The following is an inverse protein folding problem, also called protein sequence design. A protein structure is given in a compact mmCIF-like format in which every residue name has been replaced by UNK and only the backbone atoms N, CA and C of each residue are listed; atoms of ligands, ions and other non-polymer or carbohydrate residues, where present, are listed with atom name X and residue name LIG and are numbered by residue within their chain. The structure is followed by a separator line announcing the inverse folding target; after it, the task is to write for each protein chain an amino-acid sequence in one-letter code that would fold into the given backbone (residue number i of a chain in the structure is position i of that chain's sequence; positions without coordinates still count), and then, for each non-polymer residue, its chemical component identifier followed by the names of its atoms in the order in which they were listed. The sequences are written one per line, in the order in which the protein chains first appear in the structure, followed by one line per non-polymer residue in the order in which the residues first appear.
data_IF_446390281189
#
_entry.id   IF_446390281189
#
_cell.length_a   1.000
_cell.length_b   1.000
_cell.length_c   1.000
_cell.angle_alpha   90.00
_cell.angle_beta   90.00
_cell.angle_gamma   90.00
#
_symmetry.space_group_name_H-M   'P 1'
#
loop_
_entity.id
_entity.type
_entity.pdbx_description
1 polymer ?
#
# COMPACT_ATOMS: atom_id res chain seq x y z
N UNK A 1 -11.69 13.59 13.49
CA UNK A 1 -11.28 12.78 12.71
C UNK A 1 -10.02 12.18 13.17
N UNK A 2 -10.18 10.74 13.51
CA UNK A 2 -9.41 10.02 14.47
C UNK A 2 -7.97 8.92 13.11
N UNK A 3 -7.06 9.15 13.59
CA UNK A 3 -5.56 8.66 13.04
C UNK A 3 -5.64 7.96 13.41
N UNK A 4 -5.48 6.71 12.59
CA UNK A 4 -4.19 5.24 13.01
C UNK A 4 -3.03 5.57 12.44
N UNK A 5 -2.38 4.79 12.94
CA UNK A 5 -0.65 4.24 12.63
C UNK A 5 -0.71 2.68 12.26
N UNK A 6 -0.59 2.82 11.04
CA UNK A 6 0.74 1.14 10.77
C UNK A 6 1.69 1.65 10.06
N UNK A 7 3.00 0.75 10.72
CA UNK A 7 4.38 0.80 9.66
C UNK A 7 4.31 -0.34 8.91
N UNK A 8 4.54 0.52 7.39
CA UNK A 8 4.75 -0.45 6.27
C UNK A 8 6.33 0.01 5.62
N UNK A 9 6.67 -1.41 4.90
CA UNK A 9 8.24 -0.99 4.02
C UNK A 9 7.81 -0.65 2.96
N UNK A 10 7.87 0.58 2.07
CA UNK A 10 7.56 0.73 0.55
C UNK A 10 7.53 -0.04 -0.46
N UNK A 11 8.87 -0.52 -0.49
CA UNK A 11 9.65 -1.80 -1.27
C UNK A 11 9.11 -2.97 -1.20
N UNK A 12 8.37 -3.33 0.38
CA UNK A 12 7.65 -4.56 -0.01
C UNK A 12 6.55 -4.56 -0.70
N UNK A 13 5.80 -5.29 -1.31
CA UNK A 13 4.72 -5.47 -2.35
C UNK A 13 3.62 -6.23 -1.26
N UNK A 14 4.05 -7.05 -0.32
CA UNK A 14 3.24 -7.51 0.20
C UNK A 14 2.98 -6.41 1.36
N UNK A 15 3.35 -6.07 2.40
CA UNK A 15 3.41 -5.27 3.18
C UNK A 15 2.39 -4.01 2.67
N UNK A 16 2.62 -3.41 1.38
CA UNK A 16 1.56 -2.79 0.50
C UNK A 16 0.44 -3.01 0.75
N UNK A 17 -0.18 -4.66 -0.04
CA UNK A 17 -1.27 -5.04 0.22
C UNK A 17 -1.95 -4.86 1.16
N UNK A 18 -1.11 -5.49 2.36
CA UNK A 18 -1.78 -5.43 3.47
C UNK A 18 -1.89 -4.18 4.03
N UNK A 19 -1.51 -3.18 3.96
CA UNK A 19 -1.73 -1.59 4.18
C UNK A 19 -2.83 -1.03 3.21
N UNK A 20 -2.77 -1.36 2.60
CA UNK A 20 -4.55 -0.98 1.25
C UNK A 20 -5.58 -1.91 1.51
N UNK A 21 -5.31 -2.88 2.13
CA UNK A 21 -6.66 -3.92 2.00
C UNK A 21 -7.03 -3.89 3.58
N UNK A 22 -6.07 -3.19 4.34
CA UNK A 22 -6.19 -3.64 6.09
C UNK A 22 -7.61 -2.27 6.17
N UNK A 23 -8.17 -2.49 7.58
CA UNK A 23 -9.10 -1.68 8.09
C UNK A 23 -8.46 -0.37 8.71
N UNK A 24 -9.06 0.58 8.21
CA UNK A 24 -8.54 1.71 8.63
C UNK A 24 -8.89 2.43 10.20
N UNK A 25 -9.68 1.41 10.67
CA UNK A 25 -9.89 1.46 11.93
C UNK A 25 -11.10 0.94 12.82
N UNK A 26 -10.44 0.26 14.35
CA UNK A 26 -11.02 -0.56 14.69
C UNK A 26 -12.60 -0.68 14.87
N UNK A 27 -13.37 0.10 14.74
CA UNK A 27 -14.77 0.48 14.61
C UNK A 27 -15.38 -0.16 13.43
N UNK A 28 -14.30 0.07 12.38
CA UNK A 28 -14.31 -0.34 11.30
C UNK A 28 -14.99 -2.47 10.86
N UNK A 29 -15.13 -2.59 12.10
CA UNK A 29 -13.96 -4.26 12.03
C UNK A 29 -15.86 -4.97 12.51
N UNK A 30 -16.59 -4.15 12.65
CA UNK A 30 -18.20 -4.71 12.99
C UNK A 30 -19.20 -4.28 11.65
N UNK A 31 -18.58 -3.74 10.79
CA UNK A 31 -19.93 -3.65 9.68
C UNK A 31 -19.54 -4.68 8.73
N UNK A 32 -20.66 -5.46 7.92
CA UNK A 32 -19.97 -5.89 7.01
C UNK A 32 -20.05 -6.14 5.42
N UNK A 33 -19.68 -4.64 5.45
CA UNK A 33 -19.90 -3.88 4.40
C UNK A 33 -18.30 -4.40 3.07
N UNK A 34 -17.90 -5.50 3.70
CA UNK A 34 -16.69 -5.57 2.62
C UNK A 34 -15.14 -4.79 2.95
N UNK A 35 -14.24 -5.20 2.10
CA UNK A 35 -13.15 -4.49 2.35
C UNK A 35 -12.89 -3.15 2.07
N UNK A 36 -12.20 -2.47 2.92
CA UNK A 36 -12.00 -0.88 2.72
C UNK A 36 -11.40 -0.76 1.48
N UNK A 37 -12.36 0.15 1.04
CA UNK A 37 -12.00 0.86 -0.04
C UNK A 37 -10.95 2.47 0.14
N UNK A 38 -9.79 2.61 -0.42
CA UNK A 38 -9.39 3.99 0.14
C UNK A 38 -9.68 4.69 -1.41
N UNK A 39 -10.05 5.86 -1.20
CA UNK A 39 -10.93 6.75 -2.43
C UNK A 39 -9.32 7.68 -3.06
N UNK A 40 -8.39 7.79 -2.06
CA UNK A 40 -7.19 8.19 -2.41
C UNK A 40 -6.25 7.68 -1.76
N UNK A 41 -4.58 7.61 -2.24
CA UNK A 41 -3.58 7.55 -1.79
C UNK A 41 -2.52 7.99 -2.15
N UNK A 42 -1.61 8.91 -1.04
CA UNK A 42 -0.48 9.62 -0.92
C UNK A 42 0.41 9.01 0.02
N UNK A 43 1.43 9.23 -0.68
CA UNK A 43 2.57 8.64 -0.05
C UNK A 43 4.03 9.54 -0.52
N UNK A 44 4.61 9.72 0.52
CA UNK A 44 6.31 10.60 0.65
C UNK A 44 7.14 9.80 0.58
N UNK A 45 6.87 8.68 1.00
CA UNK A 45 8.34 7.42 1.16
C UNK A 45 9.20 7.62 -0.15
N UNK A 46 10.56 8.34 0.23
CA UNK A 46 11.12 7.94 -0.85
C UNK A 46 12.92 8.48 -0.72
N UNK A 47 14.24 8.13 -1.24
CA UNK A 47 15.36 8.65 -0.70
C UNK A 47 15.35 9.62 -2.21
N UNK A 48 15.23 10.87 -1.28
CA UNK A 48 15.12 12.55 -1.95
C UNK A 48 16.00 13.11 -2.46
N UNK A 49 17.34 12.01 -2.63
CA UNK A 49 18.31 12.78 -3.65
C UNK A 49 19.53 12.01 -3.70
N UNK A 50 21.02 12.24 -4.67
CA UNK A 50 22.00 11.81 -4.74
C UNK A 50 22.83 11.63 -3.52
N UNK A 51 23.75 10.88 -3.41
CA UNK A 51 24.72 10.88 -2.35
C UNK A 51 24.22 10.45 -1.05
N UNK A 52 22.54 10.35 -0.50
CA UNK A 52 22.34 9.50 0.44
C UNK A 52 22.18 8.07 0.73
N UNK A 53 22.33 6.98 -0.61
CA UNK A 53 22.18 5.87 -0.71
C UNK A 53 22.60 5.66 -2.64
N UNK A 54 23.72 4.85 -2.69
CA UNK A 54 23.90 4.61 -3.92
C UNK A 54 22.87 4.79 -5.06
N UNK A 55 23.30 5.15 -6.29
CA UNK A 55 22.40 5.34 -7.39
C UNK A 55 20.91 4.32 -7.88
N UNK A 56 21.59 2.98 -7.57
CA UNK A 56 20.88 1.96 -8.04
C UNK A 56 19.98 1.75 -6.87
N UNK A 57 20.17 2.23 -5.74
CA UNK A 57 18.91 1.76 -4.66
C UNK A 57 18.13 3.14 -4.52
N UNK A 58 18.49 4.45 -4.75
CA UNK A 58 18.07 5.18 -4.72
C UNK A 58 16.79 5.24 -5.83
N UNK A 59 17.04 4.71 -6.96
CA UNK A 59 16.48 4.70 -8.06
C UNK A 59 15.76 3.69 -7.90
N UNK A 60 15.75 1.67 -7.37
CA UNK A 60 15.23 0.93 -6.87
C UNK A 60 13.77 1.66 -5.95
N UNK A 61 14.62 2.28 -4.89
CA UNK A 61 13.22 2.45 -3.95
C UNK A 61 12.30 3.30 -4.51
N UNK A 62 12.76 4.60 -4.91
CA UNK A 62 11.72 5.38 -5.49
C UNK A 62 10.98 4.56 -6.50
N UNK A 63 10.99 3.89 -7.68
CA UNK A 63 10.70 2.95 -8.81
C UNK A 63 9.75 2.03 -8.02
N UNK A 64 10.39 1.37 -6.89
CA UNK A 64 9.62 -0.03 -6.58
C UNK A 64 8.41 0.75 -6.12
N UNK A 65 8.69 1.32 -4.80
CA UNK A 65 7.67 2.54 -3.95
C UNK A 65 6.71 3.02 -4.86
N UNK A 66 6.72 3.63 -6.13
CA UNK A 66 5.58 4.13 -7.02
C UNK A 66 5.18 2.90 -7.53
N UNK A 67 5.29 1.99 -7.72
CA UNK A 67 4.93 1.22 -8.64
C UNK A 67 3.55 0.46 -7.68
N UNK A 68 4.27 -0.20 -6.19
CA UNK A 68 3.75 -0.62 -5.43
C UNK A 68 2.61 0.06 -4.55
N UNK A 69 2.48 1.04 -4.77
CA UNK A 69 1.16 2.04 -4.80
C UNK A 69 -0.02 1.86 -5.63
N UNK A 70 0.49 2.04 -6.77
CA UNK A 70 -0.60 1.65 -7.87
C UNK A 70 -0.93 -0.15 -7.78
N UNK A 71 -0.31 -0.88 -8.01
CA UNK A 71 -0.35 -2.60 -8.09
C UNK A 71 -1.44 -3.22 -7.26
N UNK A 72 -1.67 -2.70 -5.87
CA UNK A 72 -2.14 -3.37 -4.74
C UNK A 72 -3.89 -3.68 -5.57
N UNK A 73 -4.52 -2.94 -5.95
CA UNK A 73 -5.54 -3.10 -6.58
C UNK A 73 -5.90 -3.84 -7.50
N UNK A 74 -4.63 -3.60 -8.69
CA UNK A 74 -4.43 -4.62 -9.55
C UNK A 74 -4.63 -6.41 -9.03
N UNK A 75 -4.31 -6.67 -8.17
CA UNK A 75 -4.08 -8.04 -6.99
C UNK A 75 -5.29 -8.22 -6.61
N UNK A 76 -6.05 -7.26 -5.56
CA UNK A 76 -7.04 -7.60 -5.50
C UNK A 76 -8.27 -7.75 -6.19
N UNK A 77 -8.48 -7.14 -7.79
CA UNK A 77 -9.68 -7.28 -8.45
C UNK A 77 -9.36 -8.78 -9.26
N UNK A 78 -8.02 -9.56 -9.14
CA UNK A 78 -7.83 -10.56 -9.88
C UNK A 78 -7.86 -11.53 -8.86
N UNK A 79 -7.52 -11.15 -7.52
CA UNK A 79 -7.76 -12.35 -6.49
C UNK A 79 -9.16 -12.65 -5.92
N UNK A 80 -10.06 -11.58 -6.20
CA UNK A 80 -12.01 -11.50 -5.93
C UNK A 80 -11.95 -12.50 -7.09
N UNK A 81 -12.34 -11.96 -8.35
CA UNK A 81 -12.39 -12.83 -9.70
C UNK A 81 -12.03 -14.51 -9.17
N UNK A 82 -10.68 -14.71 -8.61
CA UNK A 82 -10.08 -16.03 -8.87
C UNK A 82 -11.09 -16.74 -7.68
N UNK A 83 -11.51 -16.07 -6.53
CA UNK A 83 -12.26 -16.91 -5.43
C UNK A 83 -13.93 -16.63 -5.63
N UNK A 84 -13.75 -15.87 -6.95
CA UNK A 84 -16.00 -16.10 -6.67
C UNK A 84 -16.08 -17.03 -8.41
N UNK A 85 -15.66 -18.26 -8.77
CA UNK A 85 -15.57 -19.25 -9.68
C UNK A 85 -15.33 -20.69 -8.59
#
# INVERSE_FOLDING_TARGET
MRQYKLAAEITDSGQMLNAMSSYAAPDKLEPGNGEPKFDAVVHFAAVPRIMIKPGNETFLVNIVGTYNRIKPYEYTEFFLDYFQQ
#
